data_IF_350998792858
#
_entry.id   IF_350998792858
#
_cell.length_a   1.000
_cell.length_b   1.000
_cell.length_c   1.000
_cell.angle_alpha   90.00
_cell.angle_beta   90.00
_cell.angle_gamma   90.00
#
_symmetry.space_group_name_H-M   'P 1'
#
loop_
_entity.id
_entity.type
_entity.pdbx_description
1 polymer ?
#
# COMPACT_ATOMS: atom_id res chain seq x y z
N UNK A 1 24.68 -9.73 2.24
CA UNK A 1 23.26 -8.89 2.70
C UNK A 1 22.94 -9.07 3.39
N UNK A 2 22.74 -8.00 4.28
CA UNK A 2 22.58 -8.02 5.01
C UNK A 2 21.23 -8.59 6.07
N UNK A 3 21.17 -9.02 6.98
CA UNK A 3 19.98 -9.36 7.74
C UNK A 3 18.69 -9.08 7.54
N UNK A 4 18.56 -7.14 7.19
CA UNK A 4 17.11 -6.72 6.94
C UNK A 4 16.85 -6.68 5.82
N UNK A 5 18.22 -7.52 4.53
CA UNK A 5 17.66 -6.97 3.74
C UNK A 5 17.11 -8.95 3.24
N UNK A 6 16.84 -9.63 4.04
CA UNK A 6 16.69 -10.99 4.35
C UNK A 6 15.17 -10.99 4.93
N UNK A 7 14.95 -9.97 5.93
CA UNK A 7 13.21 -9.79 6.54
C UNK A 7 12.51 -9.67 5.84
N UNK A 8 11.15 -10.44 5.84
CA UNK A 8 10.59 -10.18 4.60
C UNK A 8 9.34 -9.10 5.57
N UNK A 9 9.27 -8.60 6.87
CA UNK A 9 9.00 -7.83 7.33
C UNK A 9 9.43 -6.50 6.99
N UNK A 10 10.85 -6.32 6.76
CA UNK A 10 11.61 -5.12 6.26
C UNK A 10 10.94 -4.53 5.05
N UNK A 11 10.15 -5.76 3.96
CA UNK A 11 10.22 -5.34 3.07
C UNK A 11 8.84 -4.81 2.78
N UNK A 12 7.99 -6.01 3.51
CA UNK A 12 6.72 -5.65 3.31
C UNK A 12 6.27 -4.09 3.68
N UNK A 13 6.72 -3.86 5.04
CA UNK A 13 6.40 -2.81 5.86
C UNK A 13 6.82 -1.08 4.80
N UNK A 14 8.27 -1.91 4.02
CA UNK A 14 8.74 -0.61 3.14
C UNK A 14 7.69 -0.53 2.25
N UNK A 15 7.55 -1.54 1.55
CA UNK A 15 6.53 -1.33 -0.09
C UNK A 15 5.27 -0.92 0.89
N UNK A 16 4.65 -1.44 1.69
CA UNK A 16 3.28 -0.34 2.33
C UNK A 16 3.30 0.69 2.30
N UNK A 17 3.95 1.43 2.81
CA UNK A 17 4.60 2.66 3.32
C UNK A 17 4.23 3.33 1.76
N UNK A 18 5.04 2.93 0.71
CA UNK A 18 5.10 3.68 -0.75
C UNK A 18 3.42 3.28 -1.27
N UNK A 19 3.14 2.82 -1.04
CA UNK A 19 1.73 2.22 -1.96
C UNK A 19 1.23 3.13 -1.06
N UNK A 20 0.80 3.38 0.12
CA UNK A 20 0.42 4.44 1.23
C UNK A 20 0.38 5.83 0.36
N UNK A 21 1.52 6.09 0.48
CA UNK A 21 2.10 7.31 0.06
C UNK A 21 1.56 8.12 -1.33
N UNK A 22 1.61 6.40 -2.69
CA UNK A 22 0.77 6.66 -3.34
C UNK A 22 -0.67 7.03 -3.86
N UNK A 23 -1.38 6.23 -2.75
CA UNK A 23 -2.77 6.46 -2.82
C UNK A 23 -3.22 7.67 -2.33
N UNK A 24 -2.06 8.60 -0.74
CA UNK A 24 -2.38 9.98 -0.58
C UNK A 24 -2.38 11.10 -1.57
N UNK A 25 -1.19 10.59 -2.58
CA UNK A 25 -0.39 11.45 -3.96
C UNK A 25 -2.31 11.60 -4.81
N UNK A 26 -2.60 10.24 -4.87
CA UNK A 26 -3.80 10.41 -5.97
C UNK A 26 -4.89 10.86 -5.81
N UNK A 27 -5.14 10.63 -3.91
CA UNK A 27 -6.55 11.79 -3.86
C UNK A 27 -6.36 12.81 -3.86
N UNK A 28 -4.91 13.64 -3.37
CA UNK A 28 -4.77 14.96 -3.58
C UNK A 28 -4.91 15.42 -4.22
N UNK A 29 -4.72 14.64 -5.86
CA UNK A 29 -4.86 15.28 -7.24
C UNK A 29 -6.55 15.14 -7.90
N UNK A 30 -6.89 14.59 -7.33
CA UNK A 30 -8.29 14.50 -7.26
C UNK A 30 -9.18 15.89 -7.22
N UNK A 31 -8.44 16.75 -6.18
CA UNK A 31 -9.21 17.72 -5.31
C UNK A 31 -8.29 18.77 -6.82
N UNK A 32 -7.67 18.93 -7.58
CA UNK A 32 -6.41 20.15 -8.06
C UNK A 32 -7.11 19.59 -9.43
N UNK A 33 -7.84 18.72 -9.96
CA UNK A 33 -8.39 18.63 -11.60
C UNK A 33 -9.93 18.26 -11.79
N UNK A 34 -10.30 19.18 -12.71
CA UNK A 34 -11.94 19.09 -12.91
C UNK A 34 -12.19 17.90 -14.10
N UNK A 35 -11.36 17.67 -14.67
CA UNK A 35 -11.71 16.18 -15.68
C UNK A 35 -12.06 15.10 -15.20
N UNK A 36 -13.61 15.03 -15.38
CA UNK A 36 -14.12 14.47 -14.88
C UNK A 36 -13.52 12.48 -15.41
N UNK A 37 -12.80 12.11 -15.95
CA UNK A 37 -12.41 10.85 -16.44
C UNK A 37 -10.86 10.97 -15.81
N UNK A 38 -10.11 11.76 -15.33
CA UNK A 38 -9.37 11.60 -14.65
C UNK A 38 -9.30 11.42 -12.90
N UNK A 39 -10.52 12.02 -12.45
CA UNK A 39 -10.90 11.92 -10.94
C UNK A 39 -11.25 10.19 -11.13
N UNK A 40 -12.16 9.33 -11.99
CA UNK A 40 -12.74 8.46 -11.97
C UNK A 40 -11.77 7.03 -12.21
N UNK A 41 -10.84 7.95 -12.69
CA UNK A 41 -9.03 6.80 -12.74
C UNK A 41 -8.42 7.12 -11.26
N UNK A 42 -8.24 8.18 -10.69
CA UNK A 42 -7.15 8.23 -10.23
C UNK A 42 -8.29 7.14 -8.14
N UNK A 43 -9.38 7.88 -8.37
CA UNK A 43 -10.13 7.19 -7.17
C UNK A 43 -10.13 5.46 -7.44
N UNK A 44 -10.26 5.11 -8.70
CA UNK A 44 -10.23 3.50 -8.84
C UNK A 44 -8.97 3.08 -8.74
N UNK A 45 -7.98 4.09 -9.21
CA UNK A 45 -6.25 3.50 -8.64
C UNK A 45 -6.40 3.11 -6.73
N UNK A 46 -6.66 4.60 -6.83
CA UNK A 46 -6.50 4.55 -5.03
C UNK A 46 -7.48 3.57 -4.32
N UNK A 47 -8.28 3.22 -4.70
CA UNK A 47 -8.45 1.95 -3.95
C UNK A 47 -8.14 0.67 -4.17
N UNK A 48 -7.71 0.28 -5.59
CA UNK A 48 -7.03 -1.23 -5.67
C UNK A 48 -5.51 -0.59 -4.93
N UNK A 49 -5.19 0.50 -4.84
CA UNK A 49 -3.25 0.57 -3.36
C UNK A 49 -4.28 0.19 -2.45
N UNK A 50 -5.26 0.63 -1.99
CA UNK A 50 -5.31 0.33 -0.31
C UNK A 50 -6.09 -0.87 -0.32
N UNK A 51 -6.45 -1.70 -1.56
CA UNK A 51 -6.36 -3.30 -1.40
C UNK A 51 -5.31 -4.04 -0.91
N UNK A 52 -4.20 -3.33 -1.51
CA UNK A 52 -3.30 -4.21 -1.85
C UNK A 52 -2.55 -3.54 -0.43
N UNK A 53 -2.75 -2.19 -0.13
CA UNK A 53 -1.96 -2.36 1.43
C UNK A 53 -2.64 -3.16 2.35
N UNK A 54 -3.81 -3.36 2.81
CA UNK A 54 -4.83 -4.26 3.62
C UNK A 54 -4.14 -5.96 3.19
N UNK A 55 -3.76 -6.25 2.31
CA UNK A 55 -2.93 -7.35 2.12
C UNK A 55 -1.88 -7.57 2.64
N UNK A 56 -0.99 -6.79 2.77
CA UNK A 56 0.42 -6.41 3.42
C UNK A 56 -0.23 -6.40 5.09
N UNK A 57 -0.85 -5.32 5.30
CA UNK A 57 -1.69 -5.98 6.83
C UNK A 57 -1.36 -7.02 7.39
N UNK A 58 -2.54 -8.09 6.28
CA UNK A 58 -3.17 -9.29 6.51
C UNK A 58 -1.96 -10.11 6.81
N UNK A 59 -0.93 -10.02 5.91
CA UNK A 59 0.18 -11.09 5.81
C UNK A 59 1.14 -10.40 6.92
N UNK A 60 1.73 -9.28 7.89
CA UNK A 60 2.35 -8.84 8.73
C UNK A 60 1.35 -9.28 10.06
N UNK A 61 0.00 -9.39 9.88
CA UNK A 61 -0.56 -9.74 10.89
C UNK A 61 -0.60 -11.59 11.38
N UNK A 62 -0.60 -12.09 10.15
CA UNK A 62 -0.94 -14.10 9.98
C UNK A 62 0.71 -13.84 10.19
N UNK A 63 1.84 -13.13 10.81
CA UNK A 63 3.48 -13.55 11.01
C UNK A 63 3.42 -13.03 12.21
N UNK A 64 2.58 -12.69 12.87
CA UNK A 64 2.89 -12.45 14.18
C UNK A 64 2.51 -13.46 15.39
N UNK A 65 3.91 -14.51 14.98
CA UNK A 65 4.21 -15.23 16.08
C UNK A 65 3.19 -16.27 16.68
N UNK A 66 1.82 -16.34 16.48
CA UNK A 66 0.81 -17.65 16.55
C UNK A 66 1.20 -18.48 15.37
N UNK A 67 1.33 -17.99 14.23
CA UNK A 67 1.33 -18.88 12.83
C UNK A 67 2.98 -19.38 12.65
N UNK A 68 3.83 -18.98 13.21
CA UNK A 68 5.18 -19.72 12.79
C UNK A 68 5.18 -21.16 13.43
N UNK A 69 4.20 -22.52 12.87
CA UNK A 69 4.42 -23.28 12.90
C UNK A 69 5.97 -24.02 12.49
#
# INVERSE_FOLDING_TARGET
MSPEERDPHHHTRKTKARLQETTTHLREDIEKVDEPQFKAMFETSAEVLDGLVKAFDHYERKSESAWRA
#
